data_IF_542572375955
#
_entry.id   IF_542572375955
#
_cell.length_a   1.000
_cell.length_b   1.000
_cell.length_c   1.000
_cell.angle_alpha   90.00
_cell.angle_beta   90.00
_cell.angle_gamma   90.00
#
_symmetry.space_group_name_H-M   'P 1'
#
loop_
_entity.id
_entity.type
_entity.pdbx_description
1 polymer ?
#
# COMPACT_ATOMS: atom_id res chain seq x y z
N UNK A 1 12.96 13.10 3.39
CA UNK A 1 13.07 12.53 4.18
C UNK A 1 13.57 10.83 4.62
N UNK A 2 13.99 10.17 5.44
CA UNK A 2 14.68 9.12 5.27
C UNK A 2 13.61 7.80 5.37
N UNK A 3 13.32 7.64 4.26
CA UNK A 3 12.30 6.67 3.67
C UNK A 3 12.25 5.26 3.84
N UNK A 4 13.20 4.97 4.40
CA UNK A 4 13.83 3.75 4.70
C UNK A 4 13.67 3.77 6.09
N UNK A 5 14.10 4.54 7.08
CA UNK A 5 13.74 4.99 8.56
C UNK A 5 12.30 4.47 8.77
N UNK A 6 11.97 5.31 8.18
CA UNK A 6 10.45 5.14 8.11
C UNK A 6 9.57 4.00 7.49
N UNK A 7 9.93 2.86 6.60
CA UNK A 7 9.79 1.93 6.45
C UNK A 7 10.03 0.80 7.17
N UNK A 8 11.21 1.10 8.12
CA UNK A 8 11.39 0.12 9.50
C UNK A 8 10.70 0.61 10.52
N UNK A 9 9.99 1.50 10.55
CA UNK A 9 9.27 2.03 11.51
C UNK A 9 7.69 1.24 11.58
N UNK A 10 7.31 1.41 10.17
CA UNK A 10 6.06 0.72 9.78
C UNK A 10 6.10 -0.86 10.22
N UNK A 11 7.60 -1.34 9.54
CA UNK A 11 7.53 -3.21 9.75
C UNK A 11 7.61 -3.51 11.35
N UNK A 12 8.48 -2.86 12.16
CA UNK A 12 7.96 -2.73 13.48
C UNK A 12 6.72 -3.05 14.20
N UNK A 13 6.25 -1.86 13.30
CA UNK A 13 4.50 -1.50 13.92
C UNK A 13 3.77 -2.65 13.36
N UNK A 14 4.05 -3.23 12.33
CA UNK A 14 3.14 -4.03 11.60
C UNK A 14 3.63 -5.46 12.56
N UNK A 15 4.93 -6.08 12.55
CA UNK A 15 5.15 -7.24 13.56
C UNK A 15 4.58 -7.39 14.55
N UNK A 16 4.49 -6.24 15.08
CA UNK A 16 3.74 -5.78 16.94
C UNK A 16 2.50 -6.31 16.72
N UNK A 17 2.06 -6.19 15.68
CA UNK A 17 0.12 -6.48 15.40
C UNK A 17 0.06 -8.04 15.25
N UNK A 18 1.28 -8.57 14.54
CA UNK A 18 1.06 -9.64 13.85
C UNK A 18 0.90 -11.25 14.81
N UNK A 19 0.55 -12.48 14.27
CA UNK A 19 0.19 -13.36 14.69
C UNK A 19 0.69 -14.84 13.75
N UNK A 20 1.68 -15.52 14.41
CA UNK A 20 1.79 -16.88 13.45
C UNK A 20 0.80 -17.37 13.29
N UNK A 21 -0.52 -17.79 13.72
CA UNK A 21 -1.60 -18.49 13.11
C UNK A 21 -1.98 -18.05 12.21
N UNK A 22 -2.69 -16.53 11.92
CA UNK A 22 -2.77 -15.73 11.05
C UNK A 22 -1.86 -15.54 9.81
N UNK A 23 -0.50 -15.67 10.16
CA UNK A 23 0.30 -15.53 8.82
C UNK A 23 0.21 -16.87 8.48
N UNK A 24 0.19 -17.97 8.78
CA UNK A 24 0.02 -19.50 8.03
C UNK A 24 -1.17 -19.27 7.49
N UNK A 25 -2.39 -18.60 8.75
CA UNK A 25 -3.79 -19.15 7.76
C UNK A 25 -3.58 -18.30 6.35
N UNK A 26 -3.58 -16.93 6.46
CA UNK A 26 -3.55 -15.61 4.91
C UNK A 26 -2.36 -16.22 3.82
N UNK A 27 -0.59 -16.81 4.50
CA UNK A 27 0.00 -17.08 2.92
C UNK A 27 -0.60 -18.41 2.49
N UNK A 28 -1.28 -19.51 3.80
CA UNK A 28 -2.44 -20.76 2.48
C UNK A 28 -3.46 -20.40 2.05
N UNK A 29 -3.87 -19.31 2.19
CA UNK A 29 -5.25 -18.71 1.67
C UNK A 29 -4.99 -17.96 0.75
N UNK A 30 -4.25 -16.72 0.50
CA UNK A 30 -3.18 -16.67 -0.34
C UNK A 30 -2.51 -16.90 -1.56
N UNK A 31 -2.18 -18.46 -1.23
CA UNK A 31 -0.97 -19.34 -1.55
C UNK A 31 -0.09 -18.48 -2.11
N UNK A 32 0.63 -18.07 -1.21
CA UNK A 32 1.64 -16.68 -1.32
C UNK A 32 2.60 -17.27 -1.02
N UNK A 33 3.80 -17.04 -1.73
CA UNK A 33 5.39 -16.56 -1.65
C UNK A 33 5.81 -16.28 -0.84
N UNK A 34 5.15 -14.89 -0.71
CA UNK A 34 6.13 -13.75 0.24
C UNK A 34 5.69 -14.16 2.00
N UNK A 35 6.00 -13.28 2.57
CA UNK A 35 6.38 -13.42 4.18
C UNK A 35 5.09 -12.63 4.48
N UNK A 36 4.88 -13.38 5.69
CA UNK A 36 3.30 -12.83 6.33
C UNK A 36 3.72 -12.65 8.19
N UNK A 37 3.21 -11.25 8.12
CA UNK A 37 3.38 -11.38 9.75
C UNK A 37 1.97 -11.65 10.23
N UNK A 38 0.92 -11.65 9.83
CA UNK A 38 -0.58 -12.40 10.36
C UNK A 38 -1.23 -11.10 11.18
N UNK A 39 -1.03 -10.00 10.01
CA UNK A 39 -1.90 -8.50 11.06
C UNK A 39 -3.19 -8.70 10.13
N UNK A 40 -4.11 -7.90 10.54
CA UNK A 40 -5.10 -7.83 9.85
C UNK A 40 -5.37 -6.75 9.20
N UNK A 41 -6.44 -6.51 7.64
CA UNK A 41 -6.13 -5.52 7.49
C UNK A 41 -6.71 -4.05 7.74
N UNK A 42 -8.00 -4.11 8.89
CA UNK A 42 -7.90 -3.04 9.49
C UNK A 42 -6.54 -2.43 10.90
N UNK A 43 -5.86 -3.06 10.71
CA UNK A 43 -4.59 -2.61 11.75
C UNK A 43 -3.56 -1.99 10.43
N UNK A 44 -3.15 -2.81 9.50
CA UNK A 44 -2.51 -2.22 8.55
C UNK A 44 -2.91 -1.15 8.20
N UNK A 45 -4.06 -0.63 7.92
CA UNK A 45 -4.74 0.25 7.83
C UNK A 45 -4.47 1.23 8.95
N UNK A 46 -4.62 0.86 9.92
CA UNK A 46 -3.85 1.86 11.11
C UNK A 46 -3.03 2.31 11.43
N UNK A 47 -2.07 1.58 10.88
CA UNK A 47 -0.40 1.57 10.68
C UNK A 47 -0.24 3.20 9.93
N UNK A 48 -0.80 2.60 8.25
CA UNK A 48 -0.36 3.81 7.17
C UNK A 48 -1.30 4.79 7.60
N UNK A 49 -2.26 4.55 8.62
CA UNK A 49 -3.12 6.17 9.11
C UNK A 49 -2.39 7.11 10.06
N UNK A 50 -1.96 6.87 10.89
CA UNK A 50 -0.67 6.94 12.09
C UNK A 50 0.12 7.55 11.14
N UNK A 51 1.00 6.97 10.53
CA UNK A 51 2.31 7.61 9.41
C UNK A 51 1.51 8.75 8.66
N UNK A 52 0.75 8.51 7.72
CA UNK A 52 -0.35 9.36 7.27
C UNK A 52 -0.74 10.89 7.87
N UNK A 53 -0.75 10.88 9.25
CA UNK A 53 -1.67 11.29 10.59
C UNK A 53 -0.19 12.41 11.19
N UNK A 54 1.17 11.61 10.93
CA UNK A 54 2.73 12.06 11.41
C UNK A 54 3.39 12.89 10.46
N UNK A 55 2.79 12.41 9.14
CA UNK A 55 3.69 13.19 7.94
C UNK A 55 2.38 14.05 6.92
N UNK A 56 1.52 14.62 7.14
CA UNK A 56 0.92 15.27 6.51
C UNK A 56 1.15 16.00 5.19
N UNK A 57 2.69 16.23 5.36
CA UNK A 57 3.46 17.02 4.04
C UNK A 57 4.56 16.40 3.58
N UNK A 58 3.73 14.87 3.55
CA UNK A 58 4.71 13.96 3.01
C UNK A 58 4.58 13.70 0.99
N UNK A 59 6.02 14.19 0.45
CA UNK A 59 6.02 14.41 -0.43
C UNK A 59 5.79 13.51 -1.62
N UNK A 60 5.28 13.84 -3.06
CA UNK A 60 5.10 12.77 -3.99
C UNK A 60 6.52 12.02 -4.13
N UNK A 61 7.88 12.62 -3.93
CA UNK A 61 8.53 11.56 -4.25
C UNK A 61 9.41 10.79 -2.73
N UNK A 62 9.19 11.30 -1.75
CA UNK A 62 9.12 10.82 -0.12
C UNK A 62 8.42 9.67 -0.22
N UNK A 63 6.77 10.05 -0.90
CA UNK A 63 5.75 8.80 -0.65
C UNK A 63 6.50 7.99 -1.96
N UNK A 64 6.80 7.84 -2.73
CA UNK A 64 7.31 7.05 -3.68
C UNK A 64 8.81 6.17 -3.52
N UNK A 65 9.65 7.03 -2.73
CA UNK A 65 10.59 6.35 -1.74
C UNK A 65 10.49 5.34 -0.73
N UNK A 66 9.13 5.76 0.14
CA UNK A 66 8.69 5.18 1.26
C UNK A 66 7.92 3.74 0.62
N UNK A 67 7.47 3.70 -0.49
CA UNK A 67 6.60 2.49 -1.27
C UNK A 67 7.55 1.86 -1.79
N UNK A 68 8.64 2.20 -2.24
CA UNK A 68 9.57 1.48 -2.74
C UNK A 68 10.36 0.79 -1.71
N UNK A 69 11.20 1.37 -0.51
CA UNK A 69 11.45 0.71 0.67
C UNK A 69 10.41 -0.40 1.22
N UNK A 70 9.62 -0.11 1.43
CA UNK A 70 8.02 -0.84 1.76
C UNK A 70 7.91 -2.18 0.89
N UNK A 71 8.27 -1.99 -0.59
CA UNK A 71 7.93 -2.83 -1.55
C UNK A 71 9.05 -4.05 -1.81
N UNK A 72 10.21 -3.52 -1.64
CA UNK A 72 11.56 -3.65 -1.82
C UNK A 72 11.43 -5.28 -0.62
N UNK A 73 11.04 -5.75 0.22
CA UNK A 73 11.21 -6.78 1.35
C UNK A 73 9.66 -7.37 0.56
N UNK A 74 9.89 -8.62 0.53
CA UNK A 74 8.47 -9.37 -0.17
C UNK A 74 7.95 -10.32 1.17
N UNK A 75 7.29 -9.15 1.92
CA UNK A 75 6.36 -9.48 2.76
C UNK A 75 4.66 -8.62 2.49
N UNK A 76 3.85 -9.53 2.64
CA UNK A 76 2.59 -9.26 2.17
C UNK A 76 1.91 -8.08 2.50
N UNK A 77 2.08 -7.69 4.52
CA UNK A 77 1.20 -7.04 5.15
C UNK A 77 2.30 -5.55 4.90
N UNK A 78 3.70 -5.56 4.21
CA UNK A 78 4.57 -4.39 4.07
C UNK A 78 4.20 -4.00 2.53
N UNK A 79 3.73 -4.85 2.00
CA UNK A 79 3.41 -4.47 0.61
C UNK A 79 2.18 -3.44 0.83
N UNK A 80 1.43 -4.51 1.18
CA UNK A 80 -0.16 -3.88 1.76
C UNK A 80 -0.21 -2.58 2.47
N UNK A 81 0.39 -1.94 3.12
CA UNK A 81 0.47 -0.57 3.82
C UNK A 81 1.08 0.16 2.56
N UNK A 82 2.37 -0.07 1.76
CA UNK A 82 2.21 0.69 1.08
C UNK A 82 1.01 0.91 -0.07
N UNK A 83 0.48 0.04 -0.62
CA UNK A 83 -0.76 0.55 -0.90
C UNK A 83 -1.66 1.35 -0.33
N UNK A 84 -2.12 1.18 1.07
CA UNK A 84 -3.13 2.02 1.70
C UNK A 84 -2.68 3.57 1.61
N UNK A 85 -1.05 3.37 1.81
CA UNK A 85 -0.42 5.19 1.86
C UNK A 85 -0.84 5.33 0.69
N UNK A 86 -0.38 5.20 -0.57
CA UNK A 86 -0.58 5.40 -2.39
C UNK A 86 -1.76 6.02 -2.11
N UNK A 87 -3.18 5.16 -1.69
CA UNK A 87 -4.36 5.87 -1.29
C UNK A 87 -4.60 6.96 -0.71
N UNK A 88 -3.79 6.64 0.73
CA UNK A 88 -3.93 8.20 1.73
C UNK A 88 -3.73 9.47 0.30
N UNK A 89 -2.61 9.29 -0.08
CA UNK A 89 -2.14 10.38 -0.73
C UNK A 89 -2.04 10.07 -2.55
N UNK A 90 -3.40 10.04 -2.39
CA UNK A 90 -3.87 9.83 -4.10
C UNK A 90 -3.62 11.00 -4.89
N UNK A 91 -3.74 12.03 -4.19
CA UNK A 91 -3.57 13.17 -4.92
C UNK A 91 -2.49 14.34 -4.74
N UNK A 92 -1.34 13.11 -4.56
CA UNK A 92 0.21 13.32 -4.83
C UNK A 92 0.64 12.79 -6.11
N UNK A 93 0.32 11.52 -6.30
CA UNK A 93 0.37 11.19 -7.81
C UNK A 93 0.11 11.65 -9.34
N UNK A 94 0.60 11.79 -10.01
CA UNK A 94 0.96 12.15 -11.08
C UNK A 94 0.82 11.33 -12.61
N UNK A 95 0.84 12.04 -13.55
CA UNK A 95 0.70 10.84 -14.58
C UNK A 95 2.31 10.23 -15.26
N UNK A 96 3.18 10.55 -14.96
CA UNK A 96 4.60 10.15 -14.54
C UNK A 96 5.13 9.05 -13.83
N UNK A 97 4.08 8.83 -12.85
CA UNK A 97 3.74 7.85 -11.93
C UNK A 97 3.52 6.64 -12.07
N UNK A 98 2.69 6.71 -13.46
CA UNK A 98 2.18 4.95 -13.89
C UNK A 98 3.10 4.15 -14.09
N UNK A 99 4.44 4.43 -14.34
CA UNK A 99 5.27 3.72 -14.56
C UNK A 99 5.92 2.87 -13.82
N UNK A 100 5.78 3.61 -12.71
CA UNK A 100 6.45 3.02 -11.01
C UNK A 100 5.13 2.12 -10.78
N UNK A 101 3.68 2.58 -10.53
CA UNK A 101 2.42 1.30 -10.10
C UNK A 101 2.29 0.44 -10.81
N UNK A 102 2.29 0.45 -12.26
CA UNK A 102 2.55 -0.46 -13.44
C UNK A 102 3.76 -1.47 -12.61
N UNK A 103 4.90 -1.45 -12.35
CA UNK A 103 5.69 -2.02 -11.53
C UNK A 103 5.28 -2.88 -10.27
N UNK A 104 4.73 -2.18 -9.41
CA UNK A 104 4.00 -2.33 -8.49
C UNK A 104 2.95 -3.90 -8.70
N UNK A 105 2.35 -3.70 -9.54
CA UNK A 105 1.07 -4.42 -10.02
C UNK A 105 1.33 -6.16 -10.49
N UNK A 106 3.02 -5.12 -11.66
CA UNK A 106 3.54 -6.61 -12.05
C UNK A 106 3.64 -7.62 -11.08
N UNK A 107 4.71 -7.08 -9.89
CA UNK A 107 5.06 -7.86 -8.73
C UNK A 107 4.11 -8.11 -7.62
N UNK A 108 3.02 -7.96 -7.33
CA UNK A 108 2.07 -7.65 -6.84
C UNK A 108 1.35 -9.37 -6.36
N UNK A 109 1.68 -10.49 -7.94
CA UNK A 109 1.56 -11.76 -7.09
C UNK A 109 0.42 -12.35 -6.88
N UNK A 110 -0.60 -11.07 -5.89
CA UNK A 110 -2.05 -11.39 -5.94
C UNK A 110 -2.98 -10.57 -5.70
N UNK A 111 -4.29 -10.88 -5.82
CA UNK A 111 -5.11 -9.80 -6.28
C UNK A 111 -5.75 -9.48 -5.02
N UNK A 112 -5.19 -9.26 -3.75
CA UNK A 112 -5.30 -8.81 -2.61
C UNK A 112 -4.60 -7.49 -2.63
N UNK A 113 -3.33 -7.43 -3.31
CA UNK A 113 -2.23 -6.30 -3.93
C UNK A 113 -3.35 -5.43 -5.10
N UNK A 114 -3.62 -6.36 -6.26
CA UNK A 114 -3.64 -5.70 -7.35
C UNK A 114 -4.86 -4.70 -7.47
N UNK A 115 -5.94 -5.11 -6.48
CA UNK A 115 -7.44 -4.91 -6.43
C UNK A 115 -7.07 -3.40 -5.69
N UNK A 116 -6.87 -3.43 -4.98
CA UNK A 116 -6.54 -2.08 -4.29
C UNK A 116 -5.57 -1.01 -4.53
N UNK A 117 -4.48 -1.29 -5.24
CA UNK A 117 -3.47 -0.73 -5.90
C UNK A 117 -4.33 -0.11 -7.06
N UNK A 118 -5.10 -0.87 -7.99
CA UNK A 118 -5.76 -0.48 -9.01
C UNK A 118 -6.74 0.56 -8.51
N UNK A 119 -7.55 0.34 -7.66
CA UNK A 119 -8.32 1.22 -7.04
C UNK A 119 -8.08 2.69 -6.77
N UNK A 120 -6.17 2.61 -6.01
CA UNK A 120 -5.76 3.51 -5.82
C UNK A 120 -5.87 4.38 -7.17
N UNK A 121 -4.96 3.83 -8.26
CA UNK A 121 -4.13 4.50 -9.57
C UNK A 121 -5.81 5.13 -10.34
N UNK A 122 -7.36 4.13 -10.01
CA UNK A 122 -7.84 4.76 -11.08
C UNK A 122 -8.40 6.21 -10.61
N UNK A 123 -8.24 6.32 -8.98
CA UNK A 123 -8.99 7.38 -8.60
C UNK A 123 -10.66 7.25 -7.70
N UNK A 124 -10.96 8.36 -6.88
CA UNK A 124 -12.35 7.64 -6.82
C UNK A 124 -12.93 7.80 -8.03
N UNK A 125 -14.62 7.17 -8.95
CA UNK A 125 -14.84 6.82 -9.74
C UNK A 125 -15.17 8.64 -10.24
N UNK A 126 -14.57 8.60 -11.34
CA UNK A 126 -15.29 10.52 -12.04
C UNK A 126 -17.07 10.16 -12.06
N UNK A 127 -17.22 10.71 -11.07
CA UNK A 127 -18.93 11.33 -11.09
C UNK A 127 -18.99 12.00 -12.65
N UNK A 128 -19.40 10.93 -13.57
CA UNK A 128 -20.30 10.94 -14.65
C UNK A 128 -20.62 11.96 -14.79
N UNK A 129 -20.16 13.09 -15.55
CA UNK A 129 -20.96 14.47 -15.58
C UNK A 129 -22.38 13.81 -16.45
N UNK A 130 -23.46 13.85 -16.47
CA UNK A 130 -24.16 13.31 -17.14
C UNK A 130 -24.42 14.67 -18.44
N UNK A 131 -23.71 14.08 -19.15
CA UNK A 131 -24.38 14.84 -20.78
C UNK A 131 -25.64 15.74 -21.03
N UNK A 132 -24.55 17.20 -21.31
CA UNK A 132 -25.86 18.30 -21.47
C UNK A 132 -26.54 17.49 -22.61
N UNK A 133 -28.19 17.18 -22.00
CA UNK A 133 -28.87 16.92 -23.38
C UNK A 133 -29.14 17.37 -24.40
N UNK A 134 -29.23 17.25 -25.59
CA UNK A 134 -29.37 18.00 -26.96
C UNK A 134 -30.87 18.21 -27.00
#
# INVERSE_FOLDING_TARGET
MDASRLADQIDVALRARGTPDRAEREKAYLKSESGHYGVSVPDIRSVARAVASQHPGLSRDDLLALVGALWAVPVHERRMAAVELLRMFHDRLSGPDIAALERLLRESHTWALVDPLAAAVAGPPAERHPRPGA
#
